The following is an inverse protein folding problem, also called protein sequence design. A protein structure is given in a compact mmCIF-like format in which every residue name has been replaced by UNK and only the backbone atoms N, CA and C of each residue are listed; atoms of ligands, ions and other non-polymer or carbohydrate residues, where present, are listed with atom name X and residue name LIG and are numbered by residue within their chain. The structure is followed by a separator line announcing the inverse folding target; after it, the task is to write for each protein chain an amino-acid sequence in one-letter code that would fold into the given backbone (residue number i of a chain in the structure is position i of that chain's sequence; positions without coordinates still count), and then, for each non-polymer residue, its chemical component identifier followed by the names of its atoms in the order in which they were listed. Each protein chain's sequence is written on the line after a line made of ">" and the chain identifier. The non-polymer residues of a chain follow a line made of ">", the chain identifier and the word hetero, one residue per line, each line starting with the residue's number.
data_IF_856519566055
#
_entry.id   IF_856519566055
#
_cell.length_a   1.000
_cell.length_b   1.000
_cell.length_c   1.000
_cell.angle_alpha   90.00
_cell.angle_beta   90.00
_cell.angle_gamma   90.00
#
_symmetry.space_group_name_H-M   'P 1'
#
loop_
_entity.id
_entity.type
_entity.pdbx_description
1 polymer ?
#
# COMPACT_ATOMS: atom_id res chain seq x y z
N UNK A 1 -24.95 -26.90 8.19
CA UNK A 1 -24.09 -26.70 8.76
C UNK A 1 -22.47 -26.16 8.13
N UNK A 2 -22.40 -26.35 6.71
CA UNK A 2 -20.83 -26.63 5.80
C UNK A 2 -21.12 -25.03 5.21
N UNK A 3 -22.47 -24.07 4.97
CA UNK A 3 -22.52 -22.96 4.46
C UNK A 3 -21.16 -21.79 5.15
N UNK A 4 -21.49 -21.79 6.46
CA UNK A 4 -20.33 -21.08 7.16
C UNK A 4 -19.04 -21.39 6.97
N UNK A 5 -18.65 -22.66 6.90
CA UNK A 5 -17.36 -23.11 7.16
C UNK A 5 -16.86 -22.96 5.58
N UNK A 6 -17.67 -22.58 4.93
CA UNK A 6 -17.46 -22.48 3.68
C UNK A 6 -17.19 -20.77 3.32
N UNK A 7 -17.65 -20.09 3.58
CA UNK A 7 -17.99 -18.76 3.69
C UNK A 7 -16.68 -18.50 4.88
N UNK A 8 -16.51 -19.16 5.87
CA UNK A 8 -15.08 -18.71 6.31
C UNK A 8 -13.86 -19.10 5.53
N UNK A 9 -13.77 -20.20 5.15
CA UNK A 9 -12.82 -20.93 4.42
C UNK A 9 -12.43 -19.73 2.74
N UNK A 10 -13.63 -19.29 2.33
CA UNK A 10 -13.85 -18.38 1.43
C UNK A 10 -12.81 -16.68 1.90
N UNK A 11 -12.72 -16.69 2.86
CA UNK A 11 -12.36 -15.48 3.76
C UNK A 11 -11.16 -15.13 3.70
N UNK A 12 -11.09 -16.65 4.31
CA UNK A 12 -9.32 -16.64 4.41
C UNK A 12 -8.95 -16.67 3.45
N UNK A 13 -9.02 -17.28 2.25
CA UNK A 13 -8.46 -17.49 0.98
C UNK A 13 -8.09 -16.07 0.57
N UNK A 14 -9.22 -14.46 0.46
CA UNK A 14 -8.98 -13.52 0.22
C UNK A 14 -8.02 -13.13 0.99
N UNK A 15 -8.43 -13.09 2.67
CA UNK A 15 -7.07 -12.35 3.11
C UNK A 15 -5.54 -12.85 3.05
N UNK A 16 -5.32 -14.61 2.42
CA UNK A 16 -3.95 -14.34 2.45
C UNK A 16 -3.50 -14.43 0.66
N UNK A 17 -4.30 -13.92 -0.38
CA UNK A 17 -4.36 -13.53 -1.12
C UNK A 17 -4.03 -11.99 -1.07
N UNK A 18 -4.51 -11.32 -0.45
CA UNK A 18 -4.37 -9.87 -0.04
C UNK A 18 -3.04 -9.63 0.52
N UNK A 19 -2.78 -10.38 1.35
CA UNK A 19 -0.98 -10.48 1.84
C UNK A 19 -0.45 -10.87 1.11
N UNK A 20 -0.11 -11.66 0.32
CA UNK A 20 0.76 -12.31 -0.82
C UNK A 20 0.94 -11.34 -1.86
N UNK A 21 -0.42 -10.26 -2.20
CA UNK A 21 0.00 -9.37 -3.11
C UNK A 21 0.80 -7.93 -2.29
N UNK A 22 0.29 -7.55 -1.15
CA UNK A 22 1.25 -6.81 -0.58
C UNK A 22 2.50 -7.20 -0.04
N UNK A 23 2.94 -8.10 0.22
CA UNK A 23 4.09 -8.54 0.44
C UNK A 23 5.34 -8.20 -0.69
N UNK A 24 4.50 -8.77 -2.04
CA UNK A 24 5.31 -8.73 -3.24
C UNK A 24 5.23 -7.25 -3.73
N UNK A 25 4.07 -6.43 -3.44
CA UNK A 25 4.44 -4.82 -3.60
C UNK A 25 5.36 -4.51 -2.87
N UNK A 26 5.53 -4.95 -1.55
CA UNK A 26 6.86 -3.88 -0.62
C UNK A 26 7.97 -4.72 -1.50
N UNK A 27 7.90 -6.25 -1.58
CA UNK A 27 9.26 -6.35 -2.20
C UNK A 27 9.64 -5.29 -3.89
N UNK A 28 8.98 -4.96 -4.33
CA UNK A 28 8.95 -4.56 -5.88
C UNK A 28 9.19 -3.28 -5.53
N UNK A 29 9.19 -2.42 -4.55
CA UNK A 29 9.05 -0.94 -3.96
C UNK A 29 10.48 -0.51 -3.68
N UNK A 30 10.49 -1.83 -2.42
CA UNK A 30 12.38 -1.96 -2.18
C UNK A 30 12.93 -2.05 -3.35
N UNK A 31 12.76 -2.63 -4.28
CA UNK A 31 14.00 -2.83 -5.54
C UNK A 31 14.06 -1.59 -6.03
N UNK A 32 13.91 0.03 -5.64
CA UNK A 32 14.01 0.77 -5.97
C UNK A 32 14.57 1.30 -7.31
N UNK A 33 13.26 0.21 -8.36
CA UNK A 33 13.90 0.33 -9.88
C UNK A 33 12.20 1.44 -10.42
N UNK A 34 11.62 1.25 -9.61
CA UNK A 34 10.51 2.50 -10.31
C UNK A 34 10.38 3.89 -9.95
N UNK A 35 9.84 4.68 -10.91
CA UNK A 35 9.68 6.13 -10.62
C UNK A 35 8.87 6.13 -9.92
N UNK A 36 8.69 7.51 -8.77
CA UNK A 36 7.36 8.05 -8.03
C UNK A 36 6.28 7.05 -8.12
N UNK A 37 5.98 7.89 -9.89
CA UNK A 37 4.79 8.05 -10.92
C UNK A 37 4.22 6.58 -10.80
N UNK A 38 4.91 5.65 -10.94
CA UNK A 38 4.97 4.22 -11.21
C UNK A 38 4.53 3.58 -10.02
N UNK A 39 5.55 3.82 -8.89
CA UNK A 39 5.08 3.25 -7.43
C UNK A 39 4.04 3.67 -6.72
N UNK A 40 3.44 4.65 -7.17
CA UNK A 40 2.29 5.34 -7.08
C UNK A 40 1.42 4.62 -7.50
N UNK A 41 1.02 4.34 -8.49
CA UNK A 41 -0.13 3.27 -9.79
C UNK A 41 0.35 1.99 -9.22
N UNK A 42 1.71 1.64 -8.85
CA UNK A 42 1.11 0.44 -8.44
C UNK A 42 0.74 0.08 -7.00
N UNK A 43 0.61 1.13 -6.13
CA UNK A 43 -0.34 1.15 -4.41
C UNK A 43 -1.29 1.11 -4.95
N UNK A 44 -2.11 1.99 -6.04
CA UNK A 44 -3.57 1.93 -6.27
C UNK A 44 -3.77 1.02 -7.05
N UNK A 45 -3.27 0.16 -7.64
CA UNK A 45 -3.74 -1.10 -8.13
C UNK A 45 -3.66 -2.36 -7.03
N UNK A 46 -3.03 -2.12 -6.15
CA UNK A 46 -3.33 -3.01 -4.92
C UNK A 46 -4.07 -2.39 -3.73
N UNK A 47 -4.52 -1.52 -4.05
CA UNK A 47 -5.84 -1.00 -3.24
C UNK A 47 -6.76 -1.02 -3.63
N UNK A 48 -7.37 -1.16 -5.16
CA UNK A 48 -8.00 -0.97 -6.09
C UNK A 48 -8.41 -2.62 -5.69
N UNK A 49 -7.67 -3.12 -6.13
CA UNK A 49 -7.23 -4.99 -5.95
C UNK A 49 -7.91 -5.52 -4.61
N UNK A 50 -7.47 -4.69 -3.31
CA UNK A 50 -7.75 -5.51 -1.77
C UNK A 50 -9.70 -5.07 -1.93
N UNK A 51 -10.10 -3.80 -2.36
CA UNK A 51 -11.67 -3.36 -2.19
C UNK A 51 -12.61 -4.14 -3.47
N UNK A 52 -11.97 -4.92 -3.85
CA UNK A 52 -12.91 -6.14 -5.08
C UNK A 52 -12.85 -7.08 -3.94
N UNK A 53 -11.59 -7.41 -2.71
CA UNK A 53 -11.76 -8.37 -1.98
C UNK A 53 -12.98 -8.37 -1.05
N UNK A 54 -12.78 -7.20 -0.92
CA UNK A 54 -13.19 -6.80 0.53
C UNK A 54 -13.85 -5.19 0.62
N UNK A 55 -15.17 -5.24 0.01
CA UNK A 55 -15.61 -3.73 -0.39
C UNK A 55 -16.30 -3.29 0.81
N UNK A 56 -15.83 -1.68 0.97
CA UNK A 56 -16.23 -0.88 1.88
C UNK A 56 -15.02 -1.07 3.33
N UNK A 57 -14.19 -1.42 3.33
CA UNK A 57 -12.54 -1.34 3.61
C UNK A 57 -11.59 -0.57 3.59
N UNK A 58 -11.63 0.67 2.82
CA UNK A 58 -10.35 1.73 2.44
C UNK A 58 -10.09 2.29 3.38
N UNK A 59 -10.50 2.53 4.43
CA UNK A 59 -10.24 3.25 5.39
C UNK A 59 -9.04 2.23 6.07
N UNK A 60 -9.52 1.00 6.85
CA UNK A 60 -9.09 -0.08 6.52
C UNK A 60 -7.64 -0.66 6.07
N UNK A 61 -7.77 -0.77 4.99
CA UNK A 61 -6.70 -0.88 4.17
C UNK A 61 -5.63 0.16 4.19
N UNK A 62 -6.26 1.30 4.63
CA UNK A 62 -5.01 2.41 4.29
C UNK A 62 -4.56 2.54 5.96
N UNK A 63 -5.18 1.53 7.04
CA UNK A 63 -4.76 1.86 8.17
C UNK A 63 -3.35 1.11 8.08
N UNK A 64 -3.70 -0.17 7.12
CA UNK A 64 -3.06 -1.53 8.04
C UNK A 64 -1.57 -1.48 6.82
N UNK A 65 -2.09 -1.49 5.38
CA UNK A 65 -1.06 -1.32 4.26
C UNK A 65 -0.12 -0.32 4.00
N UNK A 66 -0.80 0.70 4.03
CA UNK A 66 -0.26 2.00 3.66
C UNK A 66 1.18 2.45 4.51
N UNK A 67 1.35 2.35 5.85
CA UNK A 67 2.68 2.17 6.55
C UNK A 67 3.48 1.11 6.13
N UNK A 68 3.21 0.47 5.74
CA UNK A 68 3.88 -0.48 4.93
C UNK A 68 5.17 -0.47 4.04
N UNK A 69 4.27 0.44 2.36
CA UNK A 69 4.72 0.82 1.45
C UNK A 69 5.21 2.63 1.48
N UNK A 70 4.64 2.84 2.22
CA UNK A 70 5.55 4.00 2.54
C UNK A 70 6.47 4.03 2.82
N UNK A 71 7.22 2.84 4.04
CA UNK A 71 8.36 2.66 4.52
C UNK A 71 8.94 1.85 3.33
N UNK A 72 8.78 0.92 2.48
CA UNK A 72 9.73 0.81 1.54
C UNK A 72 9.87 1.56 0.98
N UNK A 73 8.97 2.28 0.54
CA UNK A 73 9.41 3.86 -0.31
C UNK A 73 10.57 4.76 -0.03
N UNK A 74 10.44 4.82 1.06
CA UNK A 74 11.27 5.47 1.86
C UNK A 74 12.88 4.71 2.20
N UNK A 75 12.88 3.49 2.49
CA UNK A 75 13.87 2.50 2.36
C UNK A 75 14.39 2.41 0.74
N UNK A 76 13.55 2.40 -0.08
CA UNK A 76 14.10 2.29 -1.60
C UNK A 76 15.20 3.30 -2.24
N UNK A 77 15.07 4.89 -1.46
CA UNK A 77 15.33 5.87 -2.28
C UNK A 77 14.39 6.65 -3.06
N UNK A 78 13.71 5.74 -3.39
CA UNK A 78 12.52 6.16 -4.61
C UNK A 78 11.72 7.70 -4.16
N UNK A 79 11.76 7.65 -2.97
CA UNK A 79 11.49 9.28 -2.39
C UNK A 79 11.71 10.46 -2.31
N UNK A 80 13.55 9.94 -2.34
CA UNK A 80 14.63 11.21 -2.55
C UNK A 80 14.83 11.38 -3.57
N UNK A 81 14.66 10.94 -4.83
CA UNK A 81 14.67 10.92 -6.13
C UNK A 81 14.03 11.92 -6.76
N UNK A 82 12.72 11.63 -6.29
CA UNK A 82 11.74 12.39 -7.31
C UNK A 82 10.87 12.80 -5.95
N UNK A 83 10.84 13.98 -5.56
CA UNK A 83 9.79 14.50 -4.62
C UNK A 83 7.61 13.81 -5.02
N UNK A 84 7.46 12.77 -5.24
CA UNK A 84 6.51 11.94 -5.38
C UNK A 84 5.29 13.37 -4.55
N UNK A 85 4.30 13.93 -5.43
CA UNK A 85 3.28 14.40 -4.92
C UNK A 85 2.38 13.11 -5.05
N UNK A 86 2.25 12.46 -3.97
CA UNK A 86 1.58 10.76 -3.22
C UNK A 86 0.78 11.99 -3.40
N UNK A 87 0.13 11.73 -4.11
CA UNK A 87 -1.81 12.65 -4.81
C UNK A 87 -2.43 11.80 -3.35
N UNK A 88 -2.52 13.19 -2.51
CA UNK A 88 -3.80 12.60 -1.54
C UNK A 88 -4.35 11.32 -1.33
N UNK A 89 -3.44 10.40 -0.70
CA UNK A 89 -4.15 9.86 0.21
C UNK A 89 -4.62 10.71 1.42
N UNK A 90 -6.23 10.77 1.43
CA UNK A 90 -6.94 11.36 2.35
C UNK A 90 -6.72 10.45 3.84
N UNK A 91 -5.43 11.58 4.98
CA UNK A 91 -5.16 10.97 6.02
C UNK A 91 -4.02 11.51 6.34
N UNK A 92 -3.30 11.54 5.36
CA UNK A 92 -1.61 11.71 6.78
C UNK A 92 -1.18 13.35 5.54
N UNK A 93 -1.43 14.08 6.11
CA UNK A 93 -0.27 15.24 5.33
C UNK A 93 1.13 15.07 5.81
N UNK A 94 1.75 14.98 4.39
CA UNK A 94 3.20 15.07 4.70
C UNK A 94 3.91 16.37 5.38
N UNK A 95 4.01 16.50 7.01
CA UNK A 95 4.84 17.57 7.61
C UNK A 95 6.40 17.71 6.71
N UNK A 96 6.60 18.67 6.18
CA UNK A 96 7.30 19.21 5.91
C UNK A 96 8.22 19.68 6.82
N UNK A 97 9.07 18.56 7.23
CA UNK A 97 10.46 19.68 7.76
C UNK A 97 11.39 19.85 7.35
N UNK A 98 11.78 20.93 6.72
CA UNK A 98 12.47 21.76 6.21
C UNK A 98 12.85 22.50 7.36
N UNK A 99 13.81 21.46 8.00
CA UNK A 99 14.85 22.44 9.26
C UNK A 99 15.66 22.49 8.47
N UNK A 100 16.25 24.17 7.87
CA UNK A 100 18.01 24.58 8.24
C UNK A 100 18.54 24.06 8.31
N UNK A 101 20.02 23.86 6.81
CA UNK A 101 20.92 23.83 6.73
C UNK A 101 21.70 25.14 7.67
N UNK A 102 22.40 24.71 8.78
CA UNK A 102 23.03 25.81 9.03
C UNK A 102 24.47 25.50 8.98
#
# INVERSE_FOLDING_TARGET
>A
MTDLQDAIREENRRIRLLRIMSDLTVQVLMSGRLSASEAASLIDGVKTFALKLFPGKDQTFDLIHMPRFRRALRESGTYDREKPTLVVYHGFETGDHSGERN
#
